data_IF_075723769353
#
_entry.id   IF_075723769353
#
_cell.length_a   1.000
_cell.length_b   1.000
_cell.length_c   1.000
_cell.angle_alpha   90.00
_cell.angle_beta   90.00
_cell.angle_gamma   90.00
#
_symmetry.space_group_name_H-M   'P 1'
#
loop_
_entity.id
_entity.type
_entity.pdbx_description
1 polymer ?
#
# COMPACT_ATOMS: atom_id res chain seq x y z
N UNK A 1 0.11 -7.36 -10.32
CA UNK A 1 0.18 -6.93 -9.05
C UNK A 1 1.41 -7.30 -8.57
N UNK A 2 2.06 -6.80 -7.15
CA UNK A 2 3.88 -6.78 -7.24
C UNK A 2 3.69 -7.80 -6.10
N UNK A 3 4.29 -9.04 -6.83
CA UNK A 3 4.48 -10.21 -5.90
C UNK A 3 5.72 -10.09 -5.42
N UNK A 4 6.35 -9.19 -4.64
CA UNK A 4 7.55 -9.43 -3.69
C UNK A 4 7.32 -9.62 -1.98
N UNK A 5 8.31 -9.64 -1.36
CA UNK A 5 8.29 -10.18 0.16
C UNK A 5 8.39 -8.51 0.76
N UNK A 6 7.10 -9.28 1.99
CA UNK A 6 6.96 -7.67 3.15
C UNK A 6 8.03 -7.88 3.89
N UNK A 7 8.40 -7.24 4.79
CA UNK A 7 8.77 -6.90 5.93
C UNK A 7 7.80 -6.46 6.86
N UNK A 8 8.18 -7.10 8.23
CA UNK A 8 6.90 -6.56 9.15
C UNK A 8 7.73 -6.42 10.49
N UNK A 9 7.53 -5.77 11.49
CA UNK A 9 8.41 -5.71 12.83
C UNK A 9 6.60 -6.27 13.57
N UNK A 10 7.64 -7.76 14.24
CA UNK A 10 6.65 -8.04 15.27
C UNK A 10 7.23 -7.94 16.85
N UNK A 11 6.56 -7.83 17.84
CA UNK A 11 6.75 -8.05 18.92
C UNK A 11 6.20 -9.38 19.44
N UNK A 12 7.12 -9.80 19.88
CA UNK A 12 6.67 -11.30 20.39
C UNK A 12 7.53 -11.87 21.67
N UNK A 13 7.13 -11.95 22.71
CA UNK A 13 7.74 -12.38 24.18
C UNK A 13 8.85 -11.07 24.48
N UNK A 14 8.21 -9.89 24.73
CA UNK A 14 8.91 -9.18 24.61
C UNK A 14 10.33 -8.77 23.92
N UNK A 15 10.44 -9.50 22.85
CA UNK A 15 11.66 -8.70 21.78
C UNK A 15 10.74 -8.32 20.46
N UNK A 16 11.65 -7.34 20.07
CA UNK A 16 11.07 -7.03 18.85
C UNK A 16 11.72 -7.92 17.75
N UNK A 17 11.13 -8.33 16.56
CA UNK A 17 11.49 -9.42 15.51
C UNK A 17 11.00 -8.94 14.25
N UNK A 18 12.12 -8.54 13.25
CA UNK A 18 11.58 -8.55 11.86
C UNK A 18 11.23 -10.32 11.11
N UNK A 19 10.07 -9.96 10.61
CA UNK A 19 9.63 -10.79 9.99
C UNK A 19 9.35 -10.78 8.62
N UNK A 20 10.00 -11.05 7.89
CA UNK A 20 10.14 -11.17 5.94
C UNK A 20 8.74 -12.42 5.56
N UNK A 21 7.89 -12.02 5.33
CA UNK A 21 7.07 -12.69 4.62
C UNK A 21 6.91 -12.59 2.97
N UNK A 22 7.05 -14.08 2.80
CA UNK A 22 7.15 -14.18 1.23
C UNK A 22 6.39 -14.39 0.31
N UNK A 23 5.89 -13.75 -0.79
CA UNK A 23 5.11 -14.69 -1.43
C UNK A 23 4.88 -15.78 -1.69
N UNK A 24 3.18 -16.35 -1.86
CA UNK A 24 3.17 -17.85 -1.90
C UNK A 24 1.90 -18.43 -2.59
N UNK A 25 1.42 -19.29 -3.21
CA UNK A 25 0.44 -19.79 -4.16
C UNK A 25 -1.01 -19.77 -3.14
N UNK A 26 -0.48 -19.89 -2.13
CA UNK A 26 -2.06 -19.58 -1.29
C UNK A 26 -2.06 -18.21 -0.91
N UNK A 27 -1.53 -17.30 -0.57
CA UNK A 27 -1.51 -16.24 -0.38
C UNK A 27 -2.20 -15.41 -1.84
N UNK A 28 -1.37 -15.87 -3.06
CA UNK A 28 -1.77 -15.31 -4.22
C UNK A 28 -3.27 -15.83 -4.89
N UNK A 29 -3.59 -17.04 -4.38
CA UNK A 29 -4.98 -17.27 -4.37
C UNK A 29 -6.02 -16.95 -3.29
N UNK A 30 -5.71 -16.69 -2.12
CA UNK A 30 -6.47 -15.83 -1.33
C UNK A 30 -6.91 -14.62 -1.78
N UNK A 31 -6.10 -13.61 -2.31
CA UNK A 31 -5.77 -12.51 -3.16
C UNK A 31 -6.97 -12.39 -4.70
N UNK A 32 -6.46 -13.21 -5.22
CA UNK A 32 -7.47 -13.73 -6.60
C UNK A 32 -8.85 -13.88 -6.05
N UNK A 33 -9.34 -15.18 -5.32
CA UNK A 33 -10.81 -15.01 -4.11
C UNK A 33 -11.08 -13.73 -4.10
N UNK A 34 -10.20 -12.98 -2.98
CA UNK A 34 -11.13 -11.23 -2.67
C UNK A 34 -11.18 -10.69 -3.92
N UNK A 35 -10.24 -10.47 -5.21
CA UNK A 35 -10.64 -9.70 -6.03
C UNK A 35 -11.86 -10.35 -6.58
N UNK A 36 -11.92 -11.68 -6.90
CA UNK A 36 -12.92 -11.95 -7.73
C UNK A 36 -14.49 -11.69 -6.91
N UNK A 37 -14.75 -12.08 -5.63
CA UNK A 37 -15.07 -11.40 -5.09
C UNK A 37 -16.12 -10.11 -4.87
N UNK A 38 -15.25 -9.11 -4.93
CA UNK A 38 -14.98 -8.36 -5.26
C UNK A 38 -16.02 -7.37 -6.31
N UNK A 39 -15.05 -7.66 -7.67
CA UNK A 39 -15.77 -8.11 -9.08
C UNK A 39 -17.33 -8.76 -9.30
N UNK A 40 -17.73 -9.94 -8.59
CA UNK A 40 -18.86 -10.24 -8.32
C UNK A 40 -19.94 -9.04 -7.70
N UNK A 41 -19.52 -8.81 -6.13
CA UNK A 41 -20.29 -7.71 -6.04
C UNK A 41 -20.67 -6.73 -6.49
N UNK A 42 -19.38 -5.83 -7.47
CA UNK A 42 -19.84 -4.78 -7.97
C UNK A 42 -20.78 -5.02 -9.37
N UNK A 43 -20.79 -6.22 -9.57
CA UNK A 43 -21.36 -7.12 -11.17
C UNK A 43 -23.08 -6.98 -10.26
N UNK A 44 -23.09 -7.80 -9.63
CA UNK A 44 -24.72 -7.18 -8.50
C UNK A 44 -24.77 -6.06 -8.57
N UNK A 45 -24.48 -5.24 -7.89
CA UNK A 45 -24.65 -3.99 -7.75
C UNK A 45 -25.33 -3.40 -8.74
N UNK A 46 -24.65 -3.78 -10.12
CA UNK A 46 -24.96 -3.35 -11.40
C UNK A 46 -26.11 -3.42 -12.06
N UNK A 47 -25.61 -4.78 -11.83
CA UNK A 47 -27.40 -5.42 -12.17
C UNK A 47 -29.15 -5.54 -11.59
N UNK A 48 -28.67 -4.77 -10.40
CA UNK A 48 -29.80 -4.40 -9.81
C UNK A 48 -29.78 -3.04 -9.63
N UNK A 49 -29.22 -2.28 -10.53
CA UNK A 49 -29.33 -0.46 -10.02
C UNK A 49 -28.92 0.15 -8.55
N UNK A 50 -28.33 -1.08 -7.47
CA UNK A 50 -28.08 -1.18 -6.05
C UNK A 50 -26.89 0.04 -5.83
N UNK A 51 -26.81 1.09 -4.89
CA UNK A 51 -26.23 1.94 -4.88
C UNK A 51 -24.98 0.94 -3.80
N UNK A 52 -23.54 1.09 -4.27
CA UNK A 52 -22.74 0.24 -3.34
C UNK A 52 -21.34 0.94 -3.12
N UNK A 53 -20.45 0.87 -2.36
CA UNK A 53 -19.68 1.65 -1.62
C UNK A 53 -18.67 1.27 -3.21
N UNK A 54 -18.52 1.44 -4.47
CA UNK A 54 -17.81 1.56 -5.46
C UNK A 54 -16.34 2.13 -5.01
N UNK A 55 -15.33 1.29 -5.78
CA UNK A 55 -13.99 1.92 -5.48
C UNK A 55 -13.10 2.07 -6.53
N UNK A 56 -12.58 3.28 -7.24
CA UNK A 56 -12.01 3.19 -8.27
C UNK A 56 -10.67 3.60 -8.43
N UNK A 57 -10.07 3.47 -9.56
CA UNK A 57 -8.57 4.45 -9.90
C UNK A 57 -8.33 4.87 -11.00
N UNK A 58 -8.76 6.21 -11.29
CA UNK A 58 -8.33 6.66 -12.35
C UNK A 58 -7.17 6.43 -13.59
N UNK A 59 -7.50 6.24 -14.94
CA UNK A 59 -5.96 5.28 -15.56
C UNK A 59 -5.01 6.35 -15.48
N UNK A 60 -3.67 5.45 -15.64
CA UNK A 60 -2.15 6.13 -15.25
C UNK A 60 -1.82 6.10 -16.71
N UNK A 61 -1.06 7.47 -16.56
CA UNK A 61 0.17 7.50 -17.48
C UNK A 61 1.38 6.30 -17.31
N UNK A 62 1.51 5.15 -17.78
CA UNK A 62 2.82 4.85 -17.10
C UNK A 62 3.86 5.13 -18.22
N UNK A 63 5.19 4.76 -17.75
CA UNK A 63 6.37 5.32 -18.38
C UNK A 63 6.13 4.31 -19.29
N UNK A 64 7.01 4.57 -21.04
CA UNK A 64 6.88 4.00 -22.06
C UNK A 64 7.57 2.79 -21.86
N UNK A 65 7.46 1.84 -22.84
CA UNK A 65 8.00 0.40 -22.63
C UNK A 65 9.63 0.57 -22.61
N UNK A 66 10.24 1.39 -23.69
CA UNK A 66 11.95 1.97 -23.62
C UNK A 66 12.09 2.56 -22.60
N UNK A 67 11.31 3.57 -21.79
CA UNK A 67 11.74 4.10 -20.32
C UNK A 67 11.87 2.93 -19.30
N UNK A 68 10.86 2.63 -19.17
CA UNK A 68 10.91 0.99 -18.63
C UNK A 68 12.25 0.22 -18.92
N UNK A 69 12.60 -0.04 -20.13
CA UNK A 69 13.48 -1.19 -20.28
C UNK A 69 14.77 -0.26 -19.79
N UNK A 70 15.14 1.02 -19.36
CA UNK A 70 16.34 0.96 -19.44
C UNK A 70 16.41 0.88 -17.71
N UNK A 71 15.47 0.46 -16.89
CA UNK A 71 15.41 0.22 -15.34
C UNK A 71 15.55 -0.85 -15.23
N UNK A 72 16.18 -1.54 -14.32
CA UNK A 72 16.61 -3.14 -13.53
C UNK A 72 15.30 -3.30 -13.49
N UNK A 73 14.93 -4.78 -13.98
CA UNK A 73 13.43 -5.25 -13.47
C UNK A 73 13.61 -5.48 -11.98
N UNK A 74 12.45 -5.18 -10.96
CA UNK A 74 12.26 -5.69 -9.87
C UNK A 74 12.36 -4.20 -9.13
N UNK A 75 12.54 -3.91 -8.00
CA UNK A 75 12.02 -2.84 -7.34
C UNK A 75 12.42 -1.51 -7.69
N UNK A 76 13.05 -1.19 -8.51
CA UNK A 76 13.36 -0.10 -9.11
C UNK A 76 12.69 0.20 -10.26
N UNK A 77 12.01 -0.51 -11.11
CA UNK A 77 11.40 -0.51 -12.32
C UNK A 77 9.77 -0.75 -11.39
N UNK A 78 9.13 -1.58 -10.47
CA UNK A 78 8.33 -1.70 -9.70
C UNK A 78 7.87 -0.23 -8.53
N UNK A 79 8.52 0.49 -8.19
CA UNK A 79 8.54 1.86 -7.87
C UNK A 79 8.49 3.01 -8.85
N UNK A 80 8.96 3.07 -10.28
CA UNK A 80 8.70 3.96 -11.25
C UNK A 80 7.37 3.73 -11.81
N UNK A 81 6.91 2.29 -11.85
CA UNK A 81 5.16 2.18 -12.48
C UNK A 81 4.35 2.89 -11.00
N UNK A 82 4.75 2.04 -10.16
CA UNK A 82 3.84 2.65 -8.83
C UNK A 82 3.41 4.51 -8.49
N UNK A 83 5.01 4.92 -8.58
CA UNK A 83 4.53 6.71 -8.57
C UNK A 83 3.65 7.15 -9.63
N UNK A 84 3.08 6.41 -11.11
CA UNK A 84 2.65 6.76 -11.80
C UNK A 84 0.44 6.52 -11.41
N UNK A 85 0.70 5.32 -10.53
CA UNK A 85 -0.99 5.20 -10.20
C UNK A 85 -1.40 6.18 -9.06
N UNK A 86 -2.30 6.70 -9.69
CA UNK A 86 -3.61 7.48 -8.35
C UNK A 86 -4.02 6.69 -7.36
N UNK A 87 -4.27 7.49 -6.18
CA UNK A 87 -4.98 6.85 -4.75
C UNK A 87 -6.46 6.22 -5.84
N UNK A 88 -6.75 4.99 -5.27
CA UNK A 88 -8.08 5.24 -5.44
C UNK A 88 -9.47 5.71 -4.50
N UNK A 89 -10.29 6.16 -5.39
CA UNK A 89 -11.41 6.83 -5.05
C UNK A 89 -12.58 5.79 -4.63
N UNK A 90 -13.32 5.94 -3.34
CA UNK A 90 -14.73 5.62 -3.21
C UNK A 90 -15.63 6.35 -3.52
N UNK A 91 -16.64 5.73 -4.25
CA UNK A 91 -17.79 6.76 -4.50
C UNK A 91 -19.21 5.39 -4.53
N UNK A 92 -19.92 6.05 -5.06
CA UNK A 92 -21.51 4.94 -4.94
C UNK A 92 -22.19 4.46 -6.48
N UNK A 93 -21.66 4.68 -7.24
CA UNK A 93 -21.71 4.94 -8.76
C UNK A 93 -20.23 3.97 -9.44
N UNK A 94 -20.31 2.96 -9.95
CA UNK A 94 -19.18 2.14 -10.51
C UNK A 94 -18.46 2.57 -11.47
N UNK A 95 -17.10 2.68 -11.23
CA UNK A 95 -15.79 3.38 -12.40
C UNK A 95 -14.77 2.14 -12.41
N UNK A 96 -14.22 2.40 -13.31
CA UNK A 96 -12.85 1.55 -13.42
C UNK A 96 -12.06 1.17 -12.63
N UNK A 97 -11.10 0.77 -12.26
CA UNK A 97 -10.04 0.19 -11.34
C UNK A 97 -9.04 0.56 -12.43
N UNK A 98 -7.95 1.16 -12.05
CA UNK A 98 -7.12 1.05 -13.36
C UNK A 98 -6.11 -0.55 -13.09
N UNK A 99 -5.61 -0.42 -12.02
CA UNK A 99 -4.45 -1.41 -11.43
C UNK A 99 -4.91 -2.64 -11.22
N UNK A 100 -6.59 -2.72 -11.19
CA UNK A 100 -7.19 -4.54 -11.01
C UNK A 100 -7.55 -4.60 -12.62
N UNK A 101 -7.32 -3.49 -13.54
CA UNK A 101 -8.22 -4.31 -14.70
C UNK A 101 -9.70 -4.71 -14.84
N UNK A 102 -10.45 -3.80 -13.78
CA UNK A 102 -11.64 -3.97 -13.67
C UNK A 102 -12.38 -2.77 -13.70
N UNK A 103 -13.69 -3.34 -14.44
CA UNK A 103 -14.40 -1.89 -14.75
C UNK A 103 -15.80 -1.44 -13.89
N UNK A 104 -15.58 -2.22 -12.66
CA UNK A 104 -16.26 -2.28 -11.51
C UNK A 104 -15.67 -2.73 -10.21
N UNK A 105 -15.08 -2.46 -8.83
CA UNK A 105 -14.92 -3.04 -7.97
C UNK A 105 -15.61 -2.84 -6.65
N UNK A 106 -15.71 -3.39 -5.57
CA UNK A 106 -16.47 -3.36 -4.81
C UNK A 106 -15.85 -3.99 -3.38
N UNK A 107 -15.20 -3.20 -2.20
CA UNK A 107 -14.55 -4.41 -1.32
C UNK A 107 -15.46 -4.56 -0.72
N UNK A 108 -15.54 -5.99 -0.16
CA UNK A 108 -16.61 -6.74 0.18
C UNK A 108 -16.09 -8.09 1.47
N UNK A 109 -14.81 -7.93 1.35
CA UNK A 109 -14.15 -9.28 1.86
C UNK A 109 -13.98 -9.01 3.20
N UNK A 110 -13.84 -7.97 4.26
CA UNK A 110 -13.34 -7.82 5.26
C UNK A 110 -14.52 -7.06 6.08
N UNK A 111 -15.66 -7.21 6.55
CA UNK A 111 -16.52 -6.46 7.00
C UNK A 111 -16.34 -5.76 8.66
N UNK A 112 -15.53 -6.59 9.24
CA UNK A 112 -15.22 -6.97 10.96
C UNK A 112 -14.25 -5.64 10.91
N UNK A 113 -13.56 -5.07 9.81
CA UNK A 113 -12.51 -3.77 10.67
C UNK A 113 -12.66 -2.84 9.00
N UNK A 114 -13.24 -3.29 8.12
CA UNK A 114 -13.92 -2.20 6.60
C UNK A 114 -15.08 -1.60 6.99
N UNK A 115 -15.42 -1.13 7.65
CA UNK A 115 -16.94 -0.24 7.42
C UNK A 115 -17.51 0.27 6.23
N UNK A 116 -17.16 0.29 5.03
CA UNK A 116 -17.45 0.17 3.56
C UNK A 116 -17.77 -1.20 2.98
N UNK A 117 -16.95 -2.18 4.26
CA UNK A 117 -17.50 -3.57 3.52
C UNK A 117 -18.89 -4.44 3.74
N UNK A 118 -19.06 -3.65 5.53
CA UNK A 118 -20.00 -3.64 5.97
C UNK A 118 -21.53 -3.05 5.41
N UNK A 119 -21.06 -1.72 4.93
CA UNK A 119 -21.86 -0.86 4.37
C UNK A 119 -21.95 -1.60 3.25
N UNK A 120 -21.42 -2.29 2.09
CA UNK A 120 -21.98 -3.27 1.44
C UNK A 120 -22.67 -4.57 1.40
N UNK A 121 -22.51 -5.36 2.09
CA UNK A 121 -23.05 -6.68 3.12
C UNK A 121 -24.33 -6.19 3.66
N UNK A 122 -24.72 -4.99 4.28
CA UNK A 122 -25.97 -4.44 4.56
C UNK A 122 -27.16 -4.27 3.19
N UNK A 123 -26.21 -3.37 1.91
CA UNK A 123 -26.86 -3.08 1.22
C UNK A 123 -27.40 -4.40 -0.06
N UNK A 124 -26.47 -5.14 0.25
CA UNK A 124 -26.87 -7.03 -0.99
C UNK A 124 -27.92 -7.49 0.43
N UNK A 125 -27.96 -7.80 1.94
CA UNK A 125 -29.07 -8.54 2.36
C UNK A 125 -30.31 -7.32 1.98
N UNK A 126 -30.00 -6.01 2.37
CA UNK A 126 -31.41 -5.48 2.24
C UNK A 126 -31.93 -5.87 0.33
N UNK A 127 -31.29 -5.76 -0.71
CA UNK A 127 -32.44 -6.05 -2.00
C UNK A 127 -32.40 -7.59 -2.08
N UNK A 128 -31.27 -8.38 -1.60
CA UNK A 128 -32.20 -10.02 -1.36
C UNK A 128 -33.22 -10.14 -0.40
N UNK A 129 -33.55 -9.89 0.62
CA UNK A 129 -34.50 -9.29 1.85
C UNK A 129 -35.75 -9.05 1.25
N UNK A 130 -36.06 -8.60 0.17
CA UNK A 130 -36.70 -7.42 -0.31
C UNK A 130 -36.98 -6.55 0.65
N UNK A 131 -36.26 -5.84 1.27
CA UNK A 131 -35.95 -4.65 2.30
C UNK A 131 -35.70 -2.99 1.40
N UNK A 132 -36.11 -2.60 2.14
CA UNK A 132 -35.37 -0.88 1.00
C UNK A 132 -33.73 -0.93 1.35
N UNK A 133 -32.85 -0.91 0.06
CA UNK A 133 -31.38 -0.51 0.90
C UNK A 133 -31.58 1.18 0.93
N UNK A 134 -30.31 1.52 1.52
CA UNK A 134 -30.11 2.60 1.57
C UNK A 134 -29.87 3.65 0.17
N UNK A 135 -30.31 4.65 -0.38
CA UNK A 135 -30.48 5.55 -1.10
C UNK A 135 -29.13 6.16 -1.74
N UNK A 136 -28.78 6.28 -3.21
CA UNK A 136 -27.27 6.84 -3.20
C UNK A 136 -26.94 8.12 -2.26
N UNK A 137 -27.46 9.11 -2.01
CA UNK A 137 -27.40 10.34 -1.77
C UNK A 137 -27.22 9.80 0.11
N UNK A 138 -27.77 9.09 1.19
CA UNK A 138 -27.28 8.69 1.84
C UNK A 138 -25.91 7.57 2.23
N UNK A 139 -25.95 7.02 0.94
CA UNK A 139 -24.65 6.06 0.79
C UNK A 139 -23.79 7.06 0.52
N UNK A 140 -23.66 8.36 -0.11
CA UNK A 140 -22.37 9.19 -0.46
C UNK A 140 -22.37 9.96 1.02
N UNK A 141 -23.18 10.11 1.96
CA UNK A 141 -23.09 10.77 2.92
C UNK A 141 -21.88 9.98 4.06
N UNK A 142 -22.54 8.41 3.99
CA UNK A 142 -21.78 7.59 4.45
C UNK A 142 -20.06 7.57 4.04
N UNK A 143 -20.03 7.22 2.81
CA UNK A 143 -18.55 7.55 2.67
C UNK A 143 -17.62 8.70 2.69
N UNK A 144 -18.39 10.01 2.80
CA UNK A 144 -17.55 11.23 2.74
C UNK A 144 -17.67 11.19 4.38
N UNK A 145 -18.28 10.73 5.54
CA UNK A 145 -18.07 10.64 6.91
C UNK A 145 -16.70 9.82 7.37
N UNK A 146 -16.57 8.73 6.10
CA UNK A 146 -15.69 7.46 6.40
C UNK A 146 -14.36 8.04 5.68
N UNK A 147 -13.73 9.49 5.62
CA UNK A 147 -12.81 9.37 4.48
C UNK A 147 -12.01 10.29 5.97
N UNK A 148 -12.31 11.28 7.11
CA UNK A 148 -10.96 11.31 7.81
C UNK A 148 -10.97 10.46 8.80
N UNK A 149 -11.56 9.38 9.10
CA UNK A 149 -11.24 8.08 10.09
C UNK A 149 -10.82 7.23 10.10
N UNK A 150 -10.66 7.00 8.34
CA UNK A 150 -9.72 6.45 7.39
C UNK A 150 -8.02 6.93 7.27
N UNK A 151 -8.20 8.24 7.05
CA UNK A 151 -6.96 8.98 7.19
C UNK A 151 -5.82 9.01 8.67
N UNK A 152 -6.80 9.23 9.87
CA UNK A 152 -6.46 8.89 11.33
C UNK A 152 -5.72 7.76 10.88
N UNK A 153 -6.73 6.65 10.78
CA UNK A 153 -6.25 5.22 11.04
C UNK A 153 -4.86 4.83 10.33
N UNK A 154 -4.74 5.42 9.12
CA UNK A 154 -3.79 5.27 8.51
C UNK A 154 -2.56 5.34 8.60
N UNK A 155 -2.69 7.18 9.19
CA UNK A 155 -1.61 7.97 9.90
C UNK A 155 -1.43 7.22 11.27
N UNK A 156 -2.31 6.85 12.31
CA UNK A 156 -1.63 6.27 13.17
C UNK A 156 -0.65 4.55 13.02
N UNK A 157 -1.35 3.90 11.64
CA UNK A 157 -0.61 2.94 11.71
C UNK A 157 0.93 3.18 10.96
N UNK A 158 1.34 4.15 10.25
CA UNK A 158 2.01 4.67 10.01
C UNK A 158 3.28 5.06 11.13
N UNK A 159 2.91 5.69 12.19
CA UNK A 159 3.45 6.49 12.97
C UNK A 159 3.87 5.14 14.26
N UNK A 160 3.23 3.86 14.06
CA UNK A 160 3.34 2.64 14.70
C UNK A 160 4.56 1.92 14.18
N UNK A 161 3.98 1.71 12.83
CA UNK A 161 5.74 1.28 12.03
C UNK A 161 6.95 2.13 12.19
N UNK A 162 6.54 3.16 11.92
CA UNK A 162 7.77 4.32 12.13
C UNK A 162 8.82 4.14 13.39
N UNK A 163 7.46 4.23 14.43
CA UNK A 163 8.12 4.19 16.10
C UNK A 163 8.89 2.57 16.08
N UNK A 164 8.22 1.58 15.36
CA UNK A 164 8.97 -0.08 15.87
C UNK A 164 10.49 -0.24 14.75
N UNK A 165 10.38 0.85 13.61
CA UNK A 165 11.53 0.85 12.47
C UNK A 165 12.68 1.56 13.37
N UNK A 166 12.39 2.99 14.52
CA UNK A 166 13.25 3.35 15.25
C UNK A 166 13.93 2.97 16.57
N UNK A 167 12.81 1.54 16.77
CA UNK A 167 13.55 1.06 17.84
C UNK A 167 14.50 -0.44 17.27
N UNK A 168 13.80 -1.27 16.20
CA UNK A 168 14.41 -2.16 15.49
C UNK A 168 16.04 -1.32 15.43
N UNK A 169 16.30 -0.40 14.56
CA UNK A 169 17.27 0.30 14.16
C UNK A 169 18.14 0.68 15.26
N UNK A 170 17.62 1.28 16.38
CA UNK A 170 18.45 1.49 17.34
C UNK A 170 18.99 0.27 18.12
N UNK A 171 18.84 -0.79 18.03
CA UNK A 171 19.38 -2.34 18.12
C UNK A 171 19.82 -3.01 17.21
N UNK A 172 20.02 -2.40 16.10
CA UNK A 172 21.31 -2.50 14.47
C UNK A 172 22.32 -1.42 14.43
N UNK A 173 22.94 -0.33 14.90
CA UNK A 173 23.10 0.70 14.88
C UNK A 173 24.35 0.27 13.69
N UNK A 174 25.41 -0.72 14.21
CA UNK A 174 26.16 -1.33 13.27
C UNK A 174 26.19 -2.24 12.50
N UNK A 175 25.09 -2.25 11.79
CA UNK A 175 24.70 -3.45 11.04
C UNK A 175 24.96 -2.41 9.65
N UNK A 176 25.40 -2.62 8.19
CA UNK A 176 25.19 -2.69 6.81
C UNK A 176 24.50 -3.20 6.31
N UNK A 177 23.75 -2.89 5.12
CA UNK A 177 22.71 -3.40 4.27
C UNK A 177 23.26 -3.20 2.71
N UNK A 178 22.99 -4.27 2.28
CA UNK A 178 22.77 -4.06 0.73
C UNK A 178 21.85 -3.44 0.59
N UNK A 179 21.31 -2.04 -0.13
CA UNK A 179 20.49 -1.48 -0.50
C UNK A 179 20.45 -1.21 -2.55
N UNK A 180 19.34 -1.31 -3.04
CA UNK A 180 19.01 -0.86 -4.46
C UNK A 180 18.41 0.65 -4.27
N UNK A 181 18.71 1.02 -4.57
CA UNK A 181 18.10 3.03 -5.26
C UNK A 181 16.76 2.93 -6.08
N UNK A 182 15.91 3.19 -5.66
CA UNK A 182 14.72 3.50 -6.53
C UNK A 182 14.31 4.48 -7.02
N UNK A 183 14.62 5.83 -6.36
CA UNK A 183 14.74 6.69 -6.57
C UNK A 183 14.88 8.04 -5.74
N UNK A 184 15.20 9.51 -6.16
CA UNK A 184 14.87 10.69 -5.10
C UNK A 184 13.47 11.00 -4.96
N UNK A 185 13.53 11.36 -3.78
CA UNK A 185 12.62 11.89 -2.79
C UNK A 185 12.59 13.21 -2.97
N UNK A 186 13.49 14.26 -2.66
CA UNK A 186 13.96 15.28 -2.49
C UNK A 186 15.65 15.69 -2.78
N UNK A 187 15.86 15.71 -4.01
CA UNK A 187 17.19 15.52 -4.92
C UNK A 187 18.06 16.59 -3.87
N UNK A 188 17.25 17.65 -3.95
CA UNK A 188 18.16 18.95 -3.09
C UNK A 188 18.39 18.77 -2.00
N UNK A 189 17.91 17.87 -1.10
CA UNK A 189 18.01 17.36 0.39
C UNK A 189 18.80 16.32 0.61
N UNK A 190 19.40 15.75 -1.14
CA UNK A 190 19.81 14.30 -0.94
C UNK A 190 19.27 12.94 -0.62
N UNK A 191 17.74 13.46 -0.54
CA UNK A 191 16.68 12.44 0.14
C UNK A 191 16.10 11.32 -0.58
N UNK A 192 16.77 10.07 -0.53
CA UNK A 192 16.33 9.29 -1.56
C UNK A 192 15.23 7.69 -0.75
N UNK A 193 14.19 7.09 -1.96
CA UNK A 193 13.72 6.08 -1.60
C UNK A 193 14.84 4.77 -2.27
N UNK A 194 15.30 3.86 -0.99
CA UNK A 194 16.05 2.65 -1.78
C UNK A 194 15.13 1.35 -0.99
N UNK A 195 15.22 0.26 -1.67
CA UNK A 195 15.15 -0.93 -1.23
C UNK A 195 15.86 -2.05 -0.87
N UNK A 196 15.59 -2.11 0.71
CA UNK A 196 16.09 -3.24 1.65
C UNK A 196 16.01 -4.95 1.35
N UNK A 197 16.42 -5.83 0.47
CA UNK A 197 16.34 -7.04 -0.20
C UNK A 197 16.27 -7.79 1.43
N UNK A 198 17.17 -7.87 2.48
CA UNK A 198 17.58 -8.31 3.69
C UNK A 198 15.75 -8.53 4.58
N UNK A 199 15.78 -7.00 4.61
CA UNK A 199 14.24 -6.12 5.13
C UNK A 199 13.14 -6.42 4.18
N UNK A 200 13.46 -6.68 3.09
CA UNK A 200 12.40 -6.68 2.26
C UNK A 200 11.36 -5.41 2.58
N UNK A 201 11.89 -4.03 2.77
CA UNK A 201 11.81 -3.05 2.95
C UNK A 201 11.65 -1.92 2.00
N UNK A 202 11.01 -1.15 1.38
CA UNK A 202 11.85 0.67 0.92
C UNK A 202 12.23 1.78 2.58
N UNK A 203 12.99 1.63 2.49
CA UNK A 203 13.55 2.96 3.37
C UNK A 203 13.85 4.57 2.70
N UNK A 204 13.60 5.12 3.38
CA UNK A 204 14.39 6.51 3.16
C UNK A 204 15.64 6.88 3.77
N UNK A 205 16.32 7.34 3.11
CA UNK A 205 18.06 7.54 3.77
C UNK A 205 18.48 8.54 2.71
N UNK A 206 19.45 9.42 3.52
CA UNK A 206 20.33 10.60 2.95
C UNK A 206 21.11 9.77 1.97
N UNK A 207 21.41 10.12 0.62
CA UNK A 207 22.76 9.91 0.03
C UNK A 207 23.89 10.54 0.48
N UNK A 208 25.01 10.00 0.80
CA UNK A 208 26.48 11.09 1.05
C UNK A 208 27.38 11.28 -0.10
N UNK A 209 27.43 10.24 -0.64
CA UNK A 209 28.74 10.35 -1.51
C UNK A 209 28.44 10.34 -3.33
N UNK A 210 27.55 9.74 -3.45
CA UNK A 210 27.32 8.96 -5.04
C UNK A 210 26.09 10.01 -5.59
N UNK A 211 26.12 9.69 -6.79
CA UNK A 211 24.58 10.57 -7.44
C UNK A 211 24.09 8.69 -8.34
N UNK A 212 23.21 8.29 -7.43
CA UNK A 212 22.72 6.97 -8.28
C UNK A 212 21.29 6.73 -9.05
N UNK A 213 21.54 6.33 -10.21
CA UNK A 213 20.32 5.84 -10.96
C UNK A 213 19.40 4.75 -10.29
N UNK A 214 18.69 4.88 -10.86
CA UNK A 214 16.98 3.85 -10.21
C UNK A 214 17.98 2.55 -10.68
N UNK A 215 18.62 1.29 -9.81
CA UNK A 215 18.53 0.04 -9.82
C UNK A 215 20.03 0.13 -9.20
N UNK A 216 20.76 1.24 -8.76
CA UNK A 216 22.17 0.97 -7.86
C UNK A 216 22.12 0.47 -7.28
N UNK A 217 23.30 -0.58 -6.53
CA UNK A 217 23.31 -1.43 -5.67
C UNK A 217 24.24 0.08 -4.71
N UNK A 218 23.79 -0.08 -3.42
CA UNK A 218 24.55 0.77 -2.62
C UNK A 218 24.40 0.29 -0.98
N UNK A 219 24.95 1.43 -0.01
CA UNK A 219 25.30 0.63 1.21
C UNK A 219 24.30 1.43 1.99
N UNK A 220 23.25 0.59 2.85
CA UNK A 220 22.64 1.57 4.29
C UNK A 220 22.88 1.46 5.54
N UNK A 221 23.36 2.59 6.32
CA UNK A 221 23.92 1.91 7.61
C UNK A 221 22.27 3.43 8.27
N UNK A 222 22.36 2.72 9.46
CA UNK A 222 22.18 3.98 10.56
C UNK A 222 22.89 5.37 11.10
N UNK A 223 22.70 6.41 10.62
CA UNK A 223 23.57 7.52 10.84
C UNK A 223 23.33 7.59 12.31
N UNK A 224 21.68 7.84 12.79
CA UNK A 224 21.20 7.80 14.21
C UNK A 224 19.58 7.29 14.38
N UNK A 225 19.82 6.12 15.32
CA UNK A 225 18.12 6.12 15.79
C UNK A 225 17.95 6.54 17.37
N UNK A 226 16.74 6.99 17.87
CA UNK A 226 16.55 7.41 18.88
C UNK A 226 15.02 7.58 19.13
N UNK A 227 14.70 6.10 19.60
CA UNK A 227 12.63 6.05 19.74
C UNK A 227 12.14 7.03 20.66
N UNK A 228 13.02 7.75 21.84
CA UNK A 228 11.95 8.26 22.45
C UNK A 228 11.59 9.79 21.47
N UNK A 229 12.65 10.32 21.36
CA UNK A 229 13.20 11.25 20.34
C UNK A 229 12.09 11.20 19.01
N UNK A 230 11.75 9.93 18.48
CA UNK A 230 11.19 9.91 17.19
C UNK A 230 12.05 10.12 15.81
N UNK A 231 13.38 10.06 16.08
CA UNK A 231 13.84 10.40 15.24
C UNK A 231 14.47 9.03 14.88
N UNK A 232 14.91 9.08 13.57
CA UNK A 232 15.76 8.06 12.31
C UNK A 232 16.59 8.70 11.36
N UNK A 233 17.26 8.43 11.47
CA UNK A 233 18.77 8.85 10.17
C UNK A 233 19.04 7.83 9.14
N UNK A 234 19.07 7.24 8.54
CA UNK A 234 19.47 6.38 7.27
C UNK A 234 20.66 7.16 6.48
N UNK A 235 21.89 6.86 6.25
CA UNK A 235 23.08 7.19 5.51
C UNK A 235 22.59 5.95 4.33
N UNK A 236 23.18 6.57 3.43
CA UNK A 236 23.38 5.66 2.00
C UNK A 236 24.62 6.24 1.25
N UNK A 237 25.15 5.24 0.74
CA UNK A 237 26.86 5.41 -0.04
C UNK A 237 26.84 4.30 -0.60
#
# INVERSE_FOLDING_TARGET
MFDRPEGRFRRSDGALTLQVIDPSPSRLMVSEAMLLMGAVVASFGQQHDLPLPFRSQPAAELPSTDELDRIPEGPARDAAIKRCLSRGVQGTRPMPHFSLGLEAYVQATSPIRRYADLVAHRQIIAQLSGSAPMGEERLGEVIDDLDDPLRQSIQISREDQRHWQQVWFSEHQSTVWSAQFLRWLRPQDRLALVHVSDLAMDLVGVVTSSNPEPGDNLELRVGRADPVRGELQLQIS
#
